data_IF_552932892285
#
_entry.id   IF_552932892285
#
_cell.length_a   1.000
_cell.length_b   1.000
_cell.length_c   1.000
_cell.angle_alpha   90.00
_cell.angle_beta   90.00
_cell.angle_gamma   90.00
#
_symmetry.space_group_name_H-M   'P 1'
#
loop_
_entity.id
_entity.type
_entity.pdbx_description
1 polymer ?
#
# COMPACT_ATOMS: atom_id res chain seq x y z
N UNK A 1 -8.24 -5.37 -17.00
CA UNK A 1 -7.38 -6.30 -16.36
C UNK A 1 -7.43 -6.10 -15.25
N UNK A 2 -7.18 -7.19 -13.82
CA UNK A 2 -7.02 -6.85 -12.38
C UNK A 2 -5.26 -6.37 -11.82
N UNK A 3 -5.27 -5.51 -11.27
CA UNK A 3 -3.69 -5.89 -11.50
C UNK A 3 -3.29 -7.08 -10.05
N UNK A 4 -2.57 -7.42 -10.22
CA UNK A 4 -2.11 -8.57 -8.89
C UNK A 4 -0.97 -7.63 -8.21
N UNK A 5 -1.00 -8.05 -6.30
CA UNK A 5 -0.17 -7.28 -5.80
C UNK A 5 0.42 -8.39 -4.96
N UNK A 6 1.53 -8.46 -4.78
CA UNK A 6 2.22 -9.12 -3.81
C UNK A 6 3.07 -8.85 -2.96
N UNK A 7 2.98 -9.07 -1.96
CA UNK A 7 3.51 -8.38 -0.44
C UNK A 7 4.87 -9.38 0.20
N UNK A 8 5.95 -8.62 0.09
CA UNK A 8 6.76 -9.78 0.98
C UNK A 8 7.79 -8.87 2.20
N UNK A 9 7.97 -9.23 3.20
CA UNK A 9 9.18 -8.70 4.26
C UNK A 9 10.45 -8.15 3.61
N UNK A 10 10.96 -6.92 4.14
CA UNK A 10 12.22 -6.55 3.29
C UNK A 10 12.93 -5.94 4.78
N UNK A 11 13.66 -6.51 5.74
CA UNK A 11 14.09 -6.32 6.89
C UNK A 11 13.04 -5.46 7.78
N UNK A 12 13.16 -3.92 7.97
CA UNK A 12 12.32 -3.20 8.47
C UNK A 12 11.03 -2.87 7.85
N UNK A 13 11.32 -3.08 6.37
CA UNK A 13 10.23 -2.36 5.36
C UNK A 13 9.40 -3.83 4.70
N UNK A 14 8.54 -3.14 3.35
CA UNK A 14 7.81 -4.47 2.44
C UNK A 14 8.08 -3.68 1.30
N UNK A 15 8.48 -5.25 0.51
CA UNK A 15 8.73 -5.07 -1.00
C UNK A 15 7.33 -5.46 -1.38
N UNK A 16 7.00 -4.36 -2.67
CA UNK A 16 5.28 -4.46 -2.62
C UNK A 16 5.43 -4.63 -4.32
N UNK A 17 5.38 -5.85 -4.96
CA UNK A 17 4.87 -5.85 -6.34
C UNK A 17 3.96 -5.49 -6.93
N UNK A 18 3.74 -4.97 -8.28
CA UNK A 18 2.44 -4.54 -8.99
C UNK A 18 2.29 -4.95 -10.30
N UNK A 19 1.79 -6.20 -10.89
CA UNK A 19 1.79 -6.64 -11.81
C UNK A 19 0.40 -6.23 -12.74
N UNK A 20 0.25 -5.50 -13.52
CA UNK A 20 -0.71 -5.07 -14.46
C UNK A 20 -0.73 -4.90 -16.17
N UNK A 21 -1.10 -4.90 -17.23
CA UNK A 21 -1.32 -4.70 -18.35
C UNK A 21 -0.09 -5.48 -18.89
N UNK A 22 0.60 -6.59 -18.45
CA UNK A 22 1.54 -7.21 -19.16
C UNK A 22 2.87 -6.56 -18.47
N UNK A 23 3.05 -5.57 -17.64
CA UNK A 23 4.38 -4.67 -17.13
C UNK A 23 4.23 -5.10 -15.36
N UNK A 24 5.49 -4.53 -14.72
CA UNK A 24 5.75 -4.87 -13.38
C UNK A 24 5.92 -3.89 -12.79
N UNK A 25 5.19 -2.80 -11.51
CA UNK A 25 7.15 -1.46 -10.56
C UNK A 25 6.76 -2.65 -9.50
N UNK A 26 7.80 -1.98 -8.93
CA UNK A 26 8.28 -2.54 -7.74
C UNK A 26 8.55 -0.98 -6.60
N UNK A 27 8.43 -1.84 -5.79
CA UNK A 27 8.23 -0.11 -4.43
C UNK A 27 8.73 -1.05 -2.71
N UNK A 28 9.35 0.06 -2.37
CA UNK A 28 9.75 -0.55 -0.60
C UNK A 28 8.96 0.78 0.65
N UNK A 29 8.37 -0.14 1.30
CA UNK A 29 7.56 0.72 2.03
C UNK A 29 7.72 0.65 3.07
N UNK A 30 7.32 1.38 4.40
CA UNK A 30 7.79 1.57 5.88
C UNK A 30 6.38 2.06 6.12
N UNK A 31 6.50 0.92 7.37
CA UNK A 31 5.18 1.30 8.16
C UNK A 31 5.84 0.80 9.44
N UNK A 32 5.45 2.21 10.25
CA UNK A 32 5.64 2.19 11.77
C UNK A 32 4.80 1.43 12.88
N UNK A 33 5.22 1.52 13.76
CA UNK A 33 4.17 0.64 15.01
C UNK A 33 3.02 1.54 15.08
N UNK A 34 3.31 3.19 15.15
CA UNK A 34 2.07 3.60 15.65
C UNK A 34 1.27 3.90 14.16
N UNK A 35 1.33 4.12 12.85
CA UNK A 35 0.73 3.76 11.38
C UNK A 35 -0.03 2.87 11.89
N UNK A 36 0.91 1.41 12.14
CA UNK A 36 -0.08 0.21 12.26
C UNK A 36 -1.01 0.11 13.29
N UNK A 37 -1.00 0.76 14.20
CA UNK A 37 -1.81 0.76 15.38
C UNK A 37 -3.22 1.59 15.10
N UNK A 38 -2.56 2.78 14.33
CA UNK A 38 -3.88 3.92 13.86
C UNK A 38 -4.43 3.17 13.00
N UNK A 39 -4.15 2.87 11.77
CA UNK A 39 -4.82 2.47 10.53
C UNK A 39 -5.70 1.45 10.40
N UNK A 40 -4.79 0.10 11.42
CA UNK A 40 -5.93 -1.15 11.07
C UNK A 40 -5.05 -1.69 12.34
N UNK A 41 -5.57 -1.75 13.75
CA UNK A 41 -4.73 -2.22 14.85
C UNK A 41 -4.80 -4.09 14.88
N UNK A 42 -5.94 -4.25 14.24
CA UNK A 42 -6.02 -5.67 14.15
C UNK A 42 -6.12 -6.65 12.80
N UNK A 43 -5.87 -5.91 12.02
CA UNK A 43 -4.49 -6.68 10.79
C UNK A 43 -3.27 -6.91 11.18
N UNK A 44 -2.77 -7.86 9.93
CA UNK A 44 -1.56 -8.02 9.64
C UNK A 44 -1.45 -7.12 8.71
N UNK A 45 0.03 -6.22 9.26
CA UNK A 45 1.10 -5.67 8.44
C UNK A 45 0.73 -5.56 6.85
N UNK A 46 0.50 -7.27 6.18
CA UNK A 46 1.11 -7.32 4.82
C UNK A 46 -0.07 -7.03 4.39
N UNK A 47 -1.50 -7.44 4.92
CA UNK A 47 -2.58 -6.89 4.43
C UNK A 47 -2.91 -5.41 4.69
N UNK A 48 -2.61 -5.21 5.34
CA UNK A 48 -2.89 -3.55 5.38
C UNK A 48 -1.45 -2.61 4.37
N UNK A 49 -0.45 -3.30 4.13
CA UNK A 49 -0.12 -2.68 2.72
C UNK A 49 -0.90 -3.41 1.75
N UNK A 50 -1.13 -4.22 1.11
CA UNK A 50 -2.03 -4.99 0.18
C UNK A 50 -2.99 -3.48 -0.07
N UNK A 51 -3.77 -3.67 1.26
CA UNK A 51 -5.18 -2.53 0.85
C UNK A 51 -4.74 -1.14 -0.01
N UNK A 52 -3.46 -0.66 0.95
CA UNK A 52 -3.17 0.96 0.56
C UNK A 52 -2.83 0.56 -0.68
N UNK A 53 -1.74 -0.31 -1.25
CA UNK A 53 -1.88 -0.29 -2.72
C UNK A 53 -3.24 -0.66 -2.97
N UNK A 54 -4.12 -1.08 -2.84
CA UNK A 54 -5.45 -1.35 -3.74
C UNK A 54 -5.65 0.01 -3.84
N UNK A 55 -6.07 1.20 -2.45
CA UNK A 55 -6.66 2.40 -2.52
C UNK A 55 -5.99 2.98 -3.38
N UNK A 56 -4.58 3.04 -4.07
CA UNK A 56 -3.46 4.05 -4.44
C UNK A 56 -4.17 3.45 -5.84
N UNK A 57 -4.19 2.10 -6.69
CA UNK A 57 -4.60 1.92 -8.00
C UNK A 57 -5.71 2.16 -7.68
N UNK A 58 -6.85 2.45 -7.38
CA UNK A 58 -8.06 3.03 -7.82
C UNK A 58 -7.92 4.40 -8.21
N UNK A 59 -6.67 5.29 -7.68
CA UNK A 59 -6.91 6.42 -8.27
C UNK A 59 -5.79 6.91 -9.17
N UNK A 60 -4.48 5.86 -9.03
CA UNK A 60 -3.59 6.25 -10.24
C UNK A 60 -2.65 5.05 -10.78
N UNK A 61 -2.22 5.26 -12.03
CA UNK A 61 -1.81 4.29 -12.37
C UNK A 61 -0.41 3.80 -11.54
N UNK A 62 0.20 2.34 -11.79
CA UNK A 62 1.16 1.94 -10.82
C UNK A 62 2.33 2.27 -11.25
N UNK A 63 2.04 3.31 -12.43
CA UNK A 63 3.53 3.67 -12.94
C UNK A 63 4.07 5.18 -11.82
N UNK A 64 2.59 5.48 -11.50
CA UNK A 64 3.28 6.91 -10.69
C UNK A 64 2.93 6.70 -9.10
N UNK A 65 2.92 5.38 -8.73
CA UNK A 65 3.35 5.36 -7.18
C UNK A 65 4.69 5.24 -7.22
N UNK A 66 5.12 5.91 -5.57
CA UNK A 66 6.63 6.20 -5.81
C UNK A 66 7.26 5.10 -5.22
N UNK A 67 8.21 4.82 -5.84
CA UNK A 67 8.89 3.43 -5.87
C UNK A 67 9.44 3.41 -3.85
N UNK A 68 10.24 4.52 -3.33
CA UNK A 68 9.82 4.20 -2.23
C UNK A 68 9.22 5.43 -1.47
N UNK A 69 8.47 5.05 0.00
CA UNK A 69 7.75 5.62 0.78
C UNK A 69 7.83 5.21 2.15
N UNK A 70 7.29 6.19 3.00
CA UNK A 70 6.85 5.71 4.27
C UNK A 70 4.67 6.08 3.99
N UNK A 71 3.94 4.72 4.58
CA UNK A 71 2.66 4.48 4.06
C UNK A 71 1.89 5.70 4.70
N UNK A 72 2.72 6.18 5.82
CA UNK A 72 1.99 8.23 6.07
C UNK A 72 2.45 9.13 5.16
N UNK A 73 3.15 9.08 4.22
CA UNK A 73 3.11 9.86 2.88
C UNK A 73 1.78 9.43 2.37
N UNK A 74 1.13 8.23 1.90
CA UNK A 74 -0.26 8.41 1.50
C UNK A 74 -1.76 9.43 2.08
N UNK A 75 -1.58 9.64 3.00
CA UNK A 75 -2.39 10.58 3.31
C UNK A 75 -2.14 12.07 3.48
N UNK A 76 -0.72 12.46 2.87
CA UNK A 76 -0.10 13.58 2.61
C UNK A 76 -0.83 14.34 1.26
N UNK A 77 -1.24 13.05 0.31
CA UNK A 77 -1.41 13.14 -1.08
C UNK A 77 -3.37 13.10 -0.89
N UNK A 78 -3.36 12.04 -0.23
CA UNK A 78 -4.84 11.24 -0.34
C UNK A 78 -5.53 11.95 1.19
N UNK A 79 -5.91 12.77 1.94
CA UNK A 79 -6.35 12.93 3.09
C UNK A 79 -7.15 11.95 3.76
N UNK A 80 -8.28 11.46 3.25
CA UNK A 80 -8.98 10.79 3.20
C UNK A 80 -8.74 9.50 3.04
N UNK A 81 -7.45 9.06 3.17
CA UNK A 81 -7.04 7.69 2.87
C UNK A 81 -7.46 6.60 3.98
N UNK A 82 -7.14 6.94 5.46
CA UNK A 82 -7.35 6.65 7.19
C UNK A 82 -9.05 6.41 6.38
N UNK A 83 -9.67 6.79 6.46
CA UNK A 83 -11.35 7.15 6.56
C UNK A 83 -11.67 5.45 5.45
N UNK A 84 -10.88 5.61 4.40
CA UNK A 84 -11.44 4.74 3.29
C UNK A 84 -10.76 3.03 3.07
N UNK A 85 -9.83 3.11 4.10
CA UNK A 85 -8.78 2.21 4.03
C UNK A 85 -9.65 1.01 4.14
N UNK A 86 -10.65 1.41 5.29
CA UNK A 86 -11.29 -0.09 5.80
C UNK A 86 -11.75 -0.74 4.52
N UNK A 87 -12.50 -0.21 3.38
CA UNK A 87 -13.29 -1.02 2.18
C UNK A 87 -12.29 -1.73 0.99
N UNK A 88 -10.63 -1.81 1.30
CA UNK A 88 -9.83 -2.17 1.14
C UNK A 88 -9.49 -3.29 1.54
N UNK A 89 -9.51 -3.11 2.84
CA UNK A 89 -9.62 -4.30 3.52
C UNK A 89 -10.69 -5.88 3.23
N UNK A 90 -10.19 -6.38 2.53
CA UNK A 90 -10.65 -7.48 1.97
C UNK A 90 -9.77 -8.50 1.94
#
# INVERSE_FOLDING_TARGET
MSASIEVTRDGDAFGVRVREGGSETRHRVTLSHEDHSRLAPDVAADALITAAFRFLLAREPKEAILARFDISVISRYFPEFAEKLPAYLR
#
